data_IF_501273444784
#
_entry.id   IF_501273444784
#
_cell.length_a   1.000
_cell.length_b   1.000
_cell.length_c   1.000
_cell.angle_alpha   90.00
_cell.angle_beta   90.00
_cell.angle_gamma   90.00
#
_symmetry.space_group_name_H-M   'P 1'
#
loop_
_entity.id
_entity.type
_entity.pdbx_description
1 polymer ?
#
# COMPACT_ATOMS: atom_id res chain seq x y z
N UNK A 1 -47.00 -39.36 -18.36
CA UNK A 1 -46.20 -40.24 -17.23
C UNK A 1 -44.50 -39.45 -17.93
N UNK A 2 -43.53 -39.58 -17.04
CA UNK A 2 -42.53 -38.12 -16.78
C UNK A 2 -41.53 -38.82 -18.24
N UNK A 3 -41.08 -37.37 -18.71
CA UNK A 3 -39.68 -37.09 -19.50
C UNK A 3 -38.90 -36.54 -18.65
N UNK A 4 -37.66 -37.30 -17.61
CA UNK A 4 -36.62 -37.11 -17.15
C UNK A 4 -36.06 -35.91 -17.60
N UNK A 5 -35.33 -35.01 -17.85
CA UNK A 5 -34.36 -33.89 -18.07
C UNK A 5 -33.42 -34.01 -16.90
N UNK A 6 -32.23 -34.78 -17.95
CA UNK A 6 -31.31 -34.99 -17.47
C UNK A 6 -30.01 -33.45 -17.54
N UNK A 7 -29.86 -32.74 -16.66
CA UNK A 7 -28.99 -31.95 -17.18
C UNK A 7 -27.76 -32.12 -16.22
N UNK A 8 -26.56 -32.05 -16.93
CA UNK A 8 -25.26 -32.53 -16.11
C UNK A 8 -24.89 -31.49 -15.31
N UNK A 9 -24.95 -31.42 -14.59
CA UNK A 9 -24.09 -30.39 -13.22
C UNK A 9 -22.18 -30.13 -14.11
N UNK A 10 -22.46 -29.65 -14.42
CA UNK A 10 -21.15 -29.00 -14.90
C UNK A 10 -20.68 -28.35 -13.69
N UNK A 11 -20.12 -28.69 -12.56
CA UNK A 11 -19.53 -28.10 -11.41
C UNK A 11 -18.10 -27.97 -11.78
N UNK A 12 -17.98 -26.94 -12.64
CA UNK A 12 -16.69 -26.54 -12.35
C UNK A 12 -16.31 -26.37 -11.02
N UNK A 13 -14.86 -27.52 -10.80
CA UNK A 13 -13.92 -27.31 -9.82
C UNK A 13 -13.51 -26.43 -10.05
N UNK A 14 -13.38 -24.80 -9.43
CA UNK A 14 -12.69 -23.86 -9.27
C UNK A 14 -11.70 -24.14 -8.50
N UNK A 15 -10.62 -24.34 -9.08
CA UNK A 15 -9.53 -24.47 -7.95
C UNK A 15 -9.53 -23.17 -6.67
N UNK A 16 -9.46 -23.34 -6.04
CA UNK A 16 -9.02 -22.43 -4.74
C UNK A 16 -7.85 -21.62 -5.71
N UNK A 17 -8.16 -20.29 -5.49
CA UNK A 17 -7.21 -19.61 -6.36
C UNK A 17 -6.49 -19.44 -4.58
N UNK A 18 -5.80 -19.92 -4.31
CA UNK A 18 -4.93 -19.17 -3.06
C UNK A 18 -4.43 -17.71 -3.62
N UNK A 19 -5.08 -16.99 -3.08
CA UNK A 19 -4.73 -15.09 -3.40
C UNK A 19 -4.19 -15.10 -2.00
N UNK A 20 -2.85 -14.80 -2.40
CA UNK A 20 -1.75 -14.51 -1.80
C UNK A 20 -2.74 -13.10 -1.06
N UNK A 21 -2.61 -12.98 0.09
CA UNK A 21 -2.95 -11.70 0.75
C UNK A 21 -2.44 -10.79 0.35
N UNK A 22 -2.92 -10.02 -0.61
CA UNK A 22 -2.26 -8.54 -1.16
C UNK A 22 -3.69 -7.41 -0.55
N UNK A 23 -3.15 -6.58 0.43
CA UNK A 23 -3.65 -5.61 0.84
C UNK A 23 -3.37 -4.79 0.09
N UNK A 24 -5.00 -4.00 -0.14
CA UNK A 24 -4.71 -2.41 -1.02
C UNK A 24 -5.81 -1.54 -0.40
N UNK A 25 -4.27 -0.77 -0.14
CA UNK A 25 -4.74 0.85 0.34
C UNK A 25 -5.28 1.55 -0.48
N UNK A 26 -6.57 2.28 -1.33
CA UNK A 26 -6.86 3.53 -1.97
C UNK A 26 -6.73 4.66 -1.33
N UNK A 27 -6.30 5.67 -2.05
CA UNK A 27 -6.35 7.30 -1.81
C UNK A 27 -8.10 7.84 -1.99
N UNK A 28 -8.17 7.98 -0.18
CA UNK A 28 -9.31 9.26 -0.19
C UNK A 28 -9.72 10.13 -1.33
N UNK A 29 -8.74 10.80 -1.94
CA UNK A 29 -8.51 12.03 -2.64
C UNK A 29 -8.35 12.04 -4.07
N UNK A 30 -7.58 10.78 -4.35
CA UNK A 30 -6.69 10.37 -5.46
C UNK A 30 -7.24 9.61 -6.26
N UNK A 31 -8.24 8.64 -6.26
CA UNK A 31 -8.27 6.84 -6.37
C UNK A 31 -7.70 6.45 -7.11
N UNK A 32 -6.99 7.13 -8.19
CA UNK A 32 -6.31 6.30 -9.47
C UNK A 32 -4.90 5.94 -8.70
N UNK A 33 -4.91 6.47 -7.21
CA UNK A 33 -3.64 6.12 -6.39
C UNK A 33 -3.73 5.13 -5.29
N UNK A 34 -3.19 3.71 -5.22
CA UNK A 34 -3.06 2.93 -4.88
C UNK A 34 -1.78 2.17 -4.19
N UNK A 35 -2.11 1.61 -3.09
CA UNK A 35 -0.88 1.03 -2.52
C UNK A 35 -1.27 -0.78 -2.09
N UNK A 36 -0.46 -1.29 -3.19
CA UNK A 36 -0.72 -2.83 -2.86
C UNK A 36 0.08 -3.30 -1.93
N UNK A 37 0.28 -3.41 -1.34
CA UNK A 37 1.15 -4.95 -0.16
C UNK A 37 0.82 -6.32 -0.05
N UNK A 38 1.83 -6.92 -0.14
CA UNK A 38 1.89 -8.54 0.45
C UNK A 38 2.47 -8.35 1.67
N UNK A 39 1.60 -9.47 2.75
CA UNK A 39 2.27 -9.38 4.07
C UNK A 39 3.57 -10.51 3.99
N UNK A 40 4.36 -10.10 4.90
CA UNK A 40 5.74 -11.10 4.80
C UNK A 40 6.04 -11.56 6.11
N UNK A 41 5.34 -11.04 7.23
CA UNK A 41 5.52 -11.34 8.34
C UNK A 41 5.52 -10.12 9.46
N UNK A 42 5.13 -10.01 10.69
CA UNK A 42 5.40 -8.95 11.70
C UNK A 42 5.00 -8.25 11.94
N UNK A 43 3.50 -7.75 11.22
CA UNK A 43 2.91 -6.53 10.40
C UNK A 43 3.44 -5.34 9.65
N UNK A 44 4.18 -6.63 8.55
CA UNK A 44 5.20 -5.96 7.36
C UNK A 44 4.69 -6.68 6.47
N UNK A 45 5.66 -5.97 5.44
CA UNK A 45 4.72 -6.56 3.88
C UNK A 45 5.77 -5.65 2.70
N UNK A 46 5.46 -6.16 1.72
CA UNK A 46 6.43 -5.44 0.58
C UNK A 46 5.14 -5.61 -0.53
N UNK A 47 5.27 -3.97 -1.49
CA UNK A 47 4.67 -4.21 -2.30
C UNK A 47 4.95 -2.55 -3.10
N UNK A 48 3.88 -2.12 -3.99
CA UNK A 48 4.21 -0.81 -4.49
C UNK A 48 3.31 0.02 -4.18
N UNK A 49 3.61 1.31 -4.44
CA UNK A 49 2.62 2.63 -5.18
C UNK A 49 2.52 2.66 -6.43
N UNK A 50 1.05 2.64 -6.94
CA UNK A 50 0.57 2.62 -8.13
C UNK A 50 0.03 3.71 -8.84
N UNK A 51 -0.03 4.36 -9.72
CA UNK A 51 -0.75 5.06 -10.24
C UNK A 51 -1.65 4.61 -11.54
N UNK A 52 -2.84 4.49 -11.84
CA UNK A 52 -3.39 3.72 -12.58
C UNK A 52 -3.18 2.19 -12.69
N UNK A 53 -3.01 1.41 -11.62
CA UNK A 53 -2.72 0.52 -11.92
C UNK A 53 -1.20 -0.20 -12.11
N UNK A 54 -0.62 0.90 -12.13
CA UNK A 54 0.73 0.42 -12.23
C UNK A 54 1.79 0.90 -11.77
N UNK A 55 2.57 0.09 -11.05
CA UNK A 55 3.75 0.67 -10.24
C UNK A 55 4.68 1.88 -10.67
N UNK A 56 4.84 2.69 -9.47
CA UNK A 56 5.11 4.32 -9.43
C UNK A 56 6.03 4.14 -8.85
N UNK A 57 6.20 3.35 -7.66
CA UNK A 57 7.09 3.23 -6.46
C UNK A 57 7.15 1.66 -5.95
N UNK A 58 8.06 1.51 -5.22
CA UNK A 58 8.34 0.55 -4.23
C UNK A 58 7.93 0.65 -3.20
N UNK A 59 7.43 0.13 -2.31
CA UNK A 59 6.50 0.26 -0.87
C UNK A 59 6.83 -0.67 -0.14
N UNK A 60 7.81 -0.49 1.14
CA UNK A 60 7.76 -1.24 2.32
C UNK A 60 7.01 -0.86 3.59
N UNK A 61 6.71 -1.69 4.11
CA UNK A 61 5.84 -1.64 5.36
C UNK A 61 6.72 -2.24 6.49
N UNK A 62 6.90 -1.57 8.22
CA UNK A 62 7.80 -2.46 9.07
C UNK A 62 7.34 -2.18 9.83
N UNK A 63 7.37 -2.49 11.19
CA UNK A 63 8.01 -2.02 12.97
C UNK A 63 9.03 -1.58 12.84
N UNK A 64 9.14 -0.20 13.61
CA UNK A 64 10.49 0.35 14.27
C UNK A 64 10.64 -1.06 15.65
N UNK A 65 11.96 -1.11 15.52
CA UNK A 65 12.75 -1.41 16.80
C UNK A 65 12.75 -0.62 18.21
N UNK A 66 12.00 -1.35 19.32
CA UNK A 66 11.85 -0.66 20.17
C UNK A 66 10.64 0.23 20.85
N UNK A 67 10.16 0.94 19.78
CA UNK A 67 8.95 1.53 20.15
C UNK A 67 7.76 0.58 19.46
N UNK A 68 7.81 0.24 18.70
CA UNK A 68 6.70 -0.62 18.23
C UNK A 68 5.51 -0.02 17.34
N UNK A 69 6.32 1.20 16.97
CA UNK A 69 5.64 2.02 15.92
C UNK A 69 5.65 1.24 13.96
N UNK A 70 4.89 1.66 13.46
CA UNK A 70 5.06 1.08 12.42
C UNK A 70 5.85 2.32 11.26
N UNK A 71 6.36 1.87 10.04
CA UNK A 71 7.07 2.84 9.36
C UNK A 71 6.69 2.08 8.22
N UNK A 72 6.94 3.34 7.46
CA UNK A 72 7.03 2.94 5.32
C UNK A 72 8.23 3.53 5.53
N UNK A 73 8.57 2.53 3.90
CA UNK A 73 9.74 3.32 3.04
C UNK A 73 9.45 3.08 1.70
N UNK A 74 9.35 4.26 0.73
CA UNK A 74 9.28 4.43 -0.81
C UNK A 74 10.75 4.46 -0.89
N UNK A 75 10.83 3.68 -2.33
CA UNK A 75 11.58 3.42 -3.02
C UNK A 75 11.24 3.47 -4.97
N UNK A 76 12.39 4.35 -5.33
CA UNK A 76 12.41 4.35 -7.18
C UNK A 76 11.76 2.61 -7.47
N UNK A 77 10.57 2.32 -8.21
CA UNK A 77 10.23 0.97 -9.22
C UNK A 77 11.33 0.28 -9.33
N UNK A 78 11.12 -1.11 -8.88
CA UNK A 78 11.67 -2.18 -9.88
C UNK A 78 10.80 -3.48 -9.35
N UNK A 79 11.00 -3.83 -10.96
CA UNK A 79 10.52 -5.23 -10.44
C UNK A 79 11.26 -6.21 -9.38
N UNK A 80 12.49 -6.25 -9.62
CA UNK A 80 13.25 -7.12 -8.26
C UNK A 80 12.63 -6.79 -7.02
N UNK A 81 12.20 -5.85 -6.35
CA UNK A 81 11.81 -5.30 -4.89
C UNK A 81 10.46 -6.50 -4.50
N UNK A 82 9.83 -7.31 -5.80
CA UNK A 82 8.47 -7.85 -5.46
C UNK A 82 9.43 -8.98 -5.28
N UNK A 83 10.70 -9.56 -5.21
CA UNK A 83 11.37 -11.20 -4.78
C UNK A 83 11.76 -10.95 -3.76
N UNK A 84 10.72 -12.68 -3.16
CA UNK A 84 10.87 -12.62 -1.68
C UNK A 84 11.82 -13.93 -1.57
N UNK A 85 12.43 -14.51 -2.48
CA UNK A 85 13.63 -15.63 -2.57
C UNK A 85 14.96 -14.71 -2.19
N UNK A 86 15.41 -13.09 -2.75
CA UNK A 86 16.11 -12.22 -2.46
C UNK A 86 16.43 -11.71 -1.40
N UNK A 87 17.63 -11.31 -0.68
CA UNK A 87 17.81 -10.49 0.40
C UNK A 87 17.01 -9.24 -0.10
N UNK A 88 17.18 -8.16 1.23
CA UNK A 88 16.52 -6.72 1.15
C UNK A 88 17.69 -6.05 0.50
N UNK A 89 18.73 -6.11 0.68
CA UNK A 89 19.87 -6.02 0.24
C UNK A 89 20.04 -6.14 -1.37
N UNK A 90 20.02 -7.26 -1.76
CA UNK A 90 20.11 -7.79 -3.38
C UNK A 90 18.66 -6.95 -4.09
N UNK A 91 17.24 -7.06 -3.61
CA UNK A 91 16.05 -6.72 -4.06
C UNK A 91 16.33 -5.25 -3.97
N UNK A 92 17.05 -4.19 -3.69
CA UNK A 92 17.18 -2.87 -3.23
C UNK A 92 18.13 -2.41 -4.52
N UNK A 93 19.43 -2.81 -4.76
CA UNK A 93 20.51 -2.62 -5.09
C UNK A 93 20.27 -1.70 -6.14
N UNK A 94 19.37 -1.74 -6.87
CA UNK A 94 19.53 -0.62 -8.04
C UNK A 94 18.21 -0.24 -7.91
N UNK A 95 17.80 0.52 -6.95
CA UNK A 95 16.86 1.58 -6.50
C UNK A 95 17.45 2.43 -5.40
N UNK A 96 16.51 3.39 -5.57
CA UNK A 96 16.82 5.04 -4.80
C UNK A 96 15.86 4.72 -3.58
N UNK A 97 16.34 5.24 -2.52
CA UNK A 97 15.48 5.77 -1.93
C UNK A 97 14.64 6.69 -1.88
N UNK A 98 13.26 7.07 -1.49
CA UNK A 98 12.61 8.38 -1.66
C UNK A 98 12.21 8.58 -0.26
N UNK A 99 12.41 8.17 0.75
CA UNK A 99 12.26 8.27 2.39
C UNK A 99 11.32 7.67 2.66
N UNK A 100 12.14 7.31 4.19
CA UNK A 100 11.18 6.87 5.01
C UNK A 100 10.07 7.64 6.04
N UNK A 101 9.33 6.89 7.07
CA UNK A 101 8.50 7.72 7.47
C UNK A 101 7.44 7.15 7.95
N UNK A 102 6.91 7.18 9.34
CA UNK A 102 5.66 6.88 9.77
C UNK A 102 4.30 6.38 8.85
N UNK A 103 4.05 5.33 9.04
CA UNK A 103 2.83 4.46 8.46
C UNK A 103 1.72 3.75 9.66
N UNK A 104 1.18 5.35 9.97
CA UNK A 104 -0.10 5.57 11.17
C UNK A 104 -1.44 5.08 10.75
N UNK A 105 -1.86 4.15 11.88
CA UNK A 105 -3.31 3.16 11.48
C UNK A 105 -3.96 3.75 12.36
N UNK A 106 -5.44 3.97 11.35
CA UNK A 106 -6.40 5.03 11.61
C UNK A 106 -7.61 3.97 11.73
N UNK A 107 -8.97 3.81 12.36
CA UNK A 107 -9.79 3.49 12.27
C UNK A 107 -11.08 4.34 12.40
N UNK A 108 -11.86 4.32 11.81
CA UNK A 108 -12.41 5.92 10.78
C UNK A 108 -11.49 7.08 11.30
N UNK A 109 -11.77 8.52 11.87
CA UNK A 109 -10.89 9.35 12.63
C UNK A 109 -9.84 9.07 13.88
N UNK A 110 -10.22 8.10 14.34
CA UNK A 110 -9.23 7.71 15.48
C UNK A 110 -7.86 7.46 15.28
N UNK A 111 -6.81 7.12 16.29
CA UNK A 111 -5.72 6.93 15.70
C UNK A 111 -5.30 5.56 16.63
N UNK A 112 -5.37 4.20 16.29
CA UNK A 112 -5.89 3.21 16.59
C UNK A 112 -5.16 2.76 17.34
N UNK A 113 -3.24 2.94 17.47
CA UNK A 113 -2.78 2.58 18.97
C UNK A 113 -2.73 3.62 19.90
N UNK A 114 -3.04 4.36 19.77
CA UNK A 114 -3.44 5.62 20.94
C UNK A 114 -4.67 5.60 21.27
N UNK A 115 -5.41 5.00 20.84
CA UNK A 115 -7.28 4.73 21.71
C UNK A 115 -6.89 3.59 22.39
N UNK A 116 -7.44 3.31 23.60
CA UNK A 116 -7.72 2.06 24.25
C UNK A 116 -8.78 1.69 23.86
N UNK A 117 -8.77 -0.14 23.72
CA UNK A 117 -9.10 -0.66 23.12
C UNK A 117 -10.78 -0.85 23.59
N UNK A 118 -11.39 -0.17 24.77
CA UNK A 118 -12.40 0.09 25.20
C UNK A 118 -13.02 1.25 24.38
N UNK A 119 -12.10 2.02 24.12
CA UNK A 119 -12.77 3.54 23.59
C UNK A 119 -12.90 3.00 21.84
N UNK A 120 -12.17 1.94 21.29
CA UNK A 120 -11.96 2.11 19.85
C UNK A 120 -13.76 1.91 18.71
N UNK A 121 -14.37 2.58 18.38
CA UNK A 121 -15.59 2.54 17.22
C UNK A 121 -14.62 1.61 16.14
N UNK A 122 -15.88 1.06 15.46
CA UNK A 122 -15.98 0.35 14.64
C UNK A 122 -15.67 1.76 13.74
N UNK A 123 -15.45 1.50 12.18
CA UNK A 123 -14.90 2.22 11.44
C UNK A 123 -13.86 1.35 10.17
N UNK A 124 -13.77 2.57 9.11
CA UNK A 124 -13.15 2.09 7.93
C UNK A 124 -11.19 2.27 8.41
N UNK A 125 -10.74 1.11 7.79
CA UNK A 125 -9.16 1.16 8.21
C UNK A 125 -8.24 2.16 7.58
N UNK A 126 -7.97 3.32 8.06
CA UNK A 126 -7.23 4.18 7.22
C UNK A 126 -5.78 4.49 7.43
N UNK A 127 -4.72 4.50 6.62
CA UNK A 127 -3.79 5.02 6.74
C UNK A 127 -2.96 6.02 6.72
N UNK A 128 -2.55 6.98 7.31
CA UNK A 128 -1.65 8.25 7.05
C UNK A 128 -0.12 8.02 7.06
N UNK A 129 0.41 8.80 5.52
CA UNK A 129 2.14 8.75 6.16
C UNK A 129 2.28 10.16 6.09
N UNK A 130 2.62 10.93 6.81
CA UNK A 130 2.50 12.46 6.72
C UNK A 130 3.73 12.90 6.41
N UNK A 131 5.03 11.97 6.10
CA UNK A 131 6.17 12.75 5.28
C UNK A 131 5.86 12.20 3.83
N UNK A 132 5.20 11.63 3.46
CA UNK A 132 4.88 10.87 1.88
C UNK A 132 5.59 11.77 0.86
N UNK A 133 4.03 13.08 1.01
CA UNK A 133 4.32 14.50 0.08
C UNK A 133 5.39 14.47 -0.04
N UNK A 134 6.13 15.43 0.87
CA UNK A 134 7.38 15.90 0.96
C UNK A 134 8.57 14.98 0.53
N UNK A 135 8.55 13.80 0.91
CA UNK A 135 9.79 12.95 0.52
C UNK A 135 9.76 12.49 -1.08
N UNK A 136 8.64 12.28 -1.19
CA UNK A 136 8.51 11.99 -2.47
C UNK A 136 8.50 13.50 -4.19
N UNK A 137 8.06 14.51 -3.54
CA UNK A 137 8.20 15.53 -3.90
C UNK A 137 9.86 16.15 -4.09
N UNK A 138 10.51 15.95 -3.05
CA UNK A 138 11.91 16.44 -2.92
C UNK A 138 13.15 14.69 -3.29
N UNK A 139 12.71 14.19 -4.02
CA UNK A 139 13.22 13.04 -4.43
C UNK A 139 12.82 13.14 -6.15
N UNK A 140 11.78 14.06 -6.78
CA UNK A 140 11.71 14.60 -8.03
C UNK A 140 12.83 15.83 -8.38
N UNK A 141 13.80 15.38 -9.48
CA UNK A 141 14.97 16.33 -9.88
C UNK A 141 14.65 17.30 -10.64
N UNK A 142 15.03 18.24 -10.57
CA UNK A 142 15.22 19.81 -11.37
C UNK A 142 15.41 18.71 -12.44
N UNK A 143 14.87 19.98 -13.72
CA UNK A 143 14.98 19.16 -15.34
C UNK A 143 15.38 20.48 -15.90
N UNK A 144 15.85 19.94 -17.13
CA UNK A 144 15.70 21.22 -18.17
C UNK A 144 14.09 21.66 -18.61
N UNK A 145 14.25 23.16 -19.53
CA UNK A 145 12.92 24.27 -19.40
C UNK A 145 11.82 22.77 -20.41
N UNK A 146 10.94 22.59 -20.49
CA UNK A 146 9.65 21.71 -21.08
C UNK A 146 9.87 20.31 -20.93
N UNK A 147 11.00 19.69 -19.58
CA UNK A 147 10.52 18.45 -19.50
C UNK A 147 9.89 18.84 -17.90
N UNK A 148 9.54 17.58 -17.45
CA UNK A 148 8.57 16.88 -16.22
C UNK A 148 9.91 17.15 -15.17
N UNK A 149 9.66 17.94 -14.08
CA UNK A 149 10.66 17.15 -13.35
C UNK A 149 10.19 18.62 -12.09
N UNK A 150 11.19 18.70 -10.87
CA UNK A 150 10.41 19.40 -9.53
C UNK A 150 9.71 20.63 -10.28
N UNK A 151 9.97 21.47 -11.00
CA UNK A 151 9.66 22.96 -11.85
C UNK A 151 8.54 22.21 -12.09
N UNK A 152 8.34 21.79 -12.65
CA UNK A 152 7.19 20.95 -13.65
C UNK A 152 6.50 19.71 -13.47
N UNK A 153 5.91 19.30 -12.65
CA UNK A 153 5.21 18.05 -12.20
C UNK A 153 4.23 17.86 -13.72
N UNK A 154 4.55 16.20 -13.64
CA UNK A 154 3.98 15.87 -14.37
C UNK A 154 2.26 15.23 -14.01
N UNK A 155 1.04 15.02 -14.28
CA UNK A 155 0.29 15.04 -14.23
C UNK A 155 0.06 13.46 -12.43
N UNK A 156 0.83 12.60 -13.64
CA UNK A 156 0.98 11.90 -12.11
C UNK A 156 2.03 11.67 -10.78
N UNK A 157 2.68 12.65 -11.18
CA UNK A 157 3.61 13.27 -9.89
C UNK A 157 2.67 14.39 -9.12
N UNK A 158 1.79 15.47 -9.84
CA UNK A 158 1.13 15.95 -9.10
C UNK A 158 0.26 14.84 -8.23
N UNK A 159 -0.39 14.03 -8.80
CA UNK A 159 -1.26 12.85 -8.36
C UNK A 159 -1.14 12.00 -7.23
N UNK A 160 0.11 11.75 -7.32
CA UNK A 160 0.57 10.82 -6.23
C UNK A 160 0.92 11.81 -4.74
N UNK A 161 1.27 13.23 -5.20
CA UNK A 161 1.97 14.39 -3.69
C UNK A 161 0.72 14.38 -4.10
N UNK A 162 -0.26 14.60 -3.96
CA UNK A 162 -2.40 15.18 -3.75
C UNK A 162 -2.63 13.57 -2.90
N UNK A 163 -2.87 12.80 -3.55
CA UNK A 163 -2.63 11.47 -2.94
C UNK A 163 -2.18 10.97 -1.35
N UNK A 164 -0.47 11.26 -1.02
CA UNK A 164 -0.09 11.49 -0.36
C UNK A 164 0.34 12.38 0.81
N UNK A 165 -0.87 13.41 0.66
CA UNK A 165 -1.28 14.46 1.88
C UNK A 165 -2.50 13.92 2.57
N UNK A 166 -3.44 12.67 2.01
CA UNK A 166 -4.56 12.76 2.27
C UNK A 166 -4.17 11.00 3.13
N UNK A 167 -5.72 10.10 3.79
CA UNK A 167 -5.81 8.75 3.62
C UNK A 167 -5.56 8.08 3.21
N UNK A 168 -4.93 6.87 2.91
CA UNK A 168 -5.52 5.88 2.32
C UNK A 168 -6.42 4.52 2.91
N UNK A 169 -7.41 3.86 2.38
CA UNK A 169 -8.60 3.89 2.62
C UNK A 169 -8.25 1.62 2.38
N UNK A 170 -7.97 1.15 3.47
CA UNK A 170 -8.52 0.14 3.06
C UNK A 170 -9.72 -1.00 1.97
N UNK A 171 -9.26 -1.23 0.81
CA UNK A 171 -9.89 -1.43 0.06
C UNK A 171 -9.73 -3.36 -0.12
N UNK A 172 -9.39 -3.74 0.71
CA UNK A 172 -9.17 -5.17 0.67
C UNK A 172 -8.30 -5.89 0.86
N UNK A 173 -8.53 -6.55 2.04
CA UNK A 173 -7.30 -8.07 2.27
C UNK A 173 -6.30 -7.12 3.40
N UNK A 174 -6.36 -5.53 4.39
CA UNK A 174 -5.37 -5.05 4.83
C UNK A 174 -5.58 -5.28 6.27
N UNK A 175 -6.08 -6.23 6.84
CA UNK A 175 -6.24 -6.50 8.11
C UNK A 175 -5.39 -6.38 8.92
N UNK A 176 -4.26 -7.58 8.52
CA UNK A 176 -2.85 -8.31 9.09
C UNK A 176 -1.86 -6.54 9.22
N UNK A 177 -1.77 -5.64 8.60
CA UNK A 177 -1.24 -4.54 8.18
C UNK A 177 -2.26 -3.71 9.87
N UNK A 178 -3.05 -3.75 9.98
CA UNK A 178 -3.62 -2.61 11.28
C UNK A 178 -3.97 -3.73 12.58
N UNK A 179 -2.93 -3.96 13.46
CA UNK A 179 -2.38 -4.75 14.17
C UNK A 179 -3.70 -4.27 15.49
N UNK A 180 -3.83 -2.80 15.16
CA UNK A 180 -4.63 -2.11 16.76
C UNK A 180 -5.94 -1.83 16.42
N UNK A 181 -6.25 -2.19 15.01
CA UNK A 181 -8.09 -2.01 14.31
C UNK A 181 -8.90 -2.88 14.73
N UNK A 182 -8.49 -3.98 15.79
CA UNK A 182 -9.19 -5.88 15.63
C UNK A 182 -9.11 -5.88 16.88
N UNK A 183 -8.44 -5.06 17.45
CA UNK A 183 -8.98 -5.25 19.35
C UNK A 183 -9.60 -4.66 20.24
#
# INVERSE_FOLDING_TARGET
MKRLLLIPLLLGFTSPVIAKEICTLTSEVEPDVTITLKYTGSAGGIGTLNYKNKPSLGFYVGIWNGYGGQYYTARSYSPELLNEEKTFQERTKNTTEIGTGHFMNFVGNQLARATSKEDRKSGKFRALMPQLSQNYYYSIPFTEKGQYGRQKLSKEMKTIIDASEGFFVDSGGCRKFFPYGWD
#
